data_IF_821266304318
#
_entry.id   IF_821266304318
#
_cell.length_a   1.000
_cell.length_b   1.000
_cell.length_c   1.000
_cell.angle_alpha   90.00
_cell.angle_beta   90.00
_cell.angle_gamma   90.00
#
_symmetry.space_group_name_H-M   'P 1'
#
loop_
_entity.id
_entity.type
_entity.pdbx_description
1 polymer ?
#
# COMPACT_ATOMS: atom_id res chain seq x y z
N UNK A 1 -28.82 2.45 -19.86
CA UNK A 1 -27.84 1.14 -20.20
C UNK A 1 -26.63 1.64 -19.48
N UNK A 2 -26.53 1.80 -18.13
CA UNK A 2 -25.12 2.14 -17.47
C UNK A 2 -23.73 1.27 -18.53
N UNK A 3 -22.53 2.54 -18.98
CA UNK A 3 -21.30 2.22 -19.40
C UNK A 3 -20.75 1.45 -18.73
N UNK A 4 -20.68 0.05 -18.76
CA UNK A 4 -19.12 -1.02 -17.82
C UNK A 4 -18.23 0.20 -17.86
N UNK A 5 -17.38 0.69 -16.98
CA UNK A 5 -16.15 1.65 -17.22
C UNK A 5 -15.56 0.67 -18.00
N UNK A 6 -15.38 1.47 -18.97
CA UNK A 6 -14.35 1.36 -20.07
C UNK A 6 -12.75 0.89 -19.44
N UNK A 7 -12.41 0.02 -19.55
CA UNK A 7 -11.13 -0.46 -19.22
C UNK A 7 -9.79 -0.04 -19.86
N UNK A 8 -9.55 1.40 -20.10
CA UNK A 8 -8.56 2.17 -20.43
C UNK A 8 -7.33 1.21 -20.56
N UNK A 9 -6.90 0.77 -21.67
CA UNK A 9 -5.44 0.17 -21.65
C UNK A 9 -4.59 0.68 -21.30
N UNK A 10 -3.88 0.06 -20.08
CA UNK A 10 -2.08 0.70 -19.55
C UNK A 10 -2.42 2.05 -18.49
N UNK A 11 -3.84 2.13 -17.65
CA UNK A 11 -4.76 2.60 -16.45
C UNK A 11 -5.00 1.43 -15.53
N UNK A 12 -4.47 2.26 -14.32
CA UNK A 12 -5.12 1.21 -13.21
C UNK A 12 -6.31 2.00 -12.51
N UNK A 13 -7.69 1.51 -12.14
CA UNK A 13 -8.42 2.45 -11.75
C UNK A 13 -7.85 2.24 -10.15
N UNK A 14 -8.64 3.42 -9.35
CA UNK A 14 -8.31 3.67 -7.93
C UNK A 14 -9.95 2.88 -7.25
N UNK A 15 -11.19 3.41 -7.83
CA UNK A 15 -12.47 2.33 -7.45
C UNK A 15 -12.58 3.99 -6.68
N UNK A 16 -12.20 5.00 -7.15
CA UNK A 16 -12.74 6.31 -6.67
C UNK A 16 -13.06 6.98 -7.77
N UNK A 17 -14.69 7.11 -8.10
CA UNK A 17 -15.37 7.56 -9.32
C UNK A 17 -14.71 8.83 -9.94
N UNK A 18 -15.02 9.68 -8.63
CA UNK A 18 -14.56 11.08 -8.88
C UNK A 18 -13.16 11.54 -9.70
N UNK A 19 -11.92 10.58 -8.97
CA UNK A 19 -10.94 10.48 -8.94
C UNK A 19 -10.61 10.14 -10.14
N UNK A 20 -10.96 8.75 -10.70
CA UNK A 20 -10.88 8.01 -11.83
C UNK A 20 -11.52 8.95 -12.69
N UNK A 21 -12.36 9.52 -13.08
CA UNK A 21 -13.12 10.66 -14.10
C UNK A 21 -11.38 11.44 -14.35
N UNK A 22 -11.13 12.06 -13.01
CA UNK A 22 -10.34 13.50 -13.44
C UNK A 22 -9.29 12.69 -14.02
N UNK A 23 -8.40 11.54 -13.67
CA UNK A 23 -7.63 10.57 -14.37
C UNK A 23 -7.60 10.08 -15.44
N UNK A 24 -8.87 10.22 -16.10
CA UNK A 24 -9.29 9.23 -17.55
C UNK A 24 -9.29 7.90 -16.80
N UNK A 25 -9.44 7.59 -15.98
CA UNK A 25 -9.63 5.90 -15.98
C UNK A 25 -9.00 5.63 -14.94
N UNK A 26 -8.17 6.11 -14.57
CA UNK A 26 -7.23 6.06 -13.02
C UNK A 26 -5.09 6.15 -13.41
N UNK A 27 -5.13 5.92 -12.59
CA UNK A 27 -3.30 5.78 -12.60
C UNK A 27 -2.67 4.88 -13.65
N UNK A 28 -1.62 5.81 -14.46
CA UNK A 28 -0.87 5.03 -15.47
C UNK A 28 -0.38 3.81 -14.86
N UNK A 29 -0.09 2.53 -15.64
CA UNK A 29 0.45 1.78 -14.89
C UNK A 29 2.13 1.86 -15.37
N UNK A 30 2.75 0.99 -14.41
CA UNK A 30 4.11 1.21 -14.47
C UNK A 30 4.99 2.21 -13.95
N UNK A 31 4.42 3.10 -13.17
CA UNK A 31 4.70 4.25 -12.95
C UNK A 31 4.41 4.34 -11.11
N UNK A 32 5.27 5.08 -10.32
CA UNK A 32 5.01 5.39 -8.98
C UNK A 32 4.51 6.91 -9.12
N UNK A 33 3.73 7.01 -7.80
CA UNK A 33 2.85 7.56 -7.36
C UNK A 33 2.82 8.25 -6.05
N UNK A 34 3.33 9.63 -5.84
CA UNK A 34 3.15 9.90 -4.22
C UNK A 34 1.84 10.48 -3.92
N UNK A 35 1.20 10.07 -2.90
CA UNK A 35 0.26 10.89 -2.39
C UNK A 35 0.28 10.91 -0.97
N UNK A 36 0.23 12.60 -0.88
CA UNK A 36 1.05 13.47 -0.11
C UNK A 36 -0.13 14.08 0.94
N UNK A 37 -0.20 14.40 2.11
CA UNK A 37 -1.13 14.83 3.32
C UNK A 37 -1.24 14.59 4.50
N UNK A 38 -1.60 15.78 5.07
CA UNK A 38 -1.44 16.08 6.57
C UNK A 38 -2.23 14.47 7.29
N UNK A 39 -2.29 14.16 8.47
CA UNK A 39 -2.30 12.54 9.19
C UNK A 39 -4.48 12.84 9.14
N UNK A 40 -4.66 12.13 8.95
CA UNK A 40 -6.00 12.33 8.99
C UNK A 40 -7.19 12.34 7.27
N UNK A 41 -6.20 12.73 6.49
CA UNK A 41 -6.61 13.30 5.45
C UNK A 41 -7.16 12.45 4.42
N UNK A 42 -7.08 11.08 4.91
CA UNK A 42 -7.80 9.77 4.07
C UNK A 42 -6.78 9.20 3.25
N UNK A 43 -5.21 9.22 3.19
CA UNK A 43 -4.27 8.62 2.20
C UNK A 43 -4.77 7.69 2.12
N UNK A 44 -4.32 6.41 3.81
CA UNK A 44 -4.50 5.55 4.19
C UNK A 44 -6.26 4.56 3.20
N UNK A 45 -7.12 5.01 3.29
CA UNK A 45 -8.61 4.90 2.77
C UNK A 45 -8.05 4.98 1.46
N UNK A 46 -8.09 5.84 0.52
CA UNK A 46 -7.36 5.55 -0.77
C UNK A 46 -6.69 4.68 -1.44
N UNK A 47 -4.92 4.29 -0.26
CA UNK A 47 -4.47 3.25 -0.77
C UNK A 47 -5.48 2.17 -0.64
N UNK A 48 -6.42 2.10 0.23
CA UNK A 48 -7.04 0.39 0.30
C UNK A 48 -8.48 0.15 -0.27
N UNK A 49 -8.64 1.47 -0.88
CA UNK A 49 -9.44 1.63 -2.03
C UNK A 49 -8.67 1.12 -3.56
N UNK A 50 -7.93 1.39 -3.76
CA UNK A 50 -7.10 1.49 -5.15
C UNK A 50 -6.68 -0.27 -4.89
N UNK A 51 -6.30 -0.72 -4.01
CA UNK A 51 -6.29 -2.35 -3.58
C UNK A 51 -7.31 -3.14 -3.63
N UNK A 52 -8.70 -2.77 -3.06
CA UNK A 52 -9.69 -3.48 -3.29
C UNK A 52 -10.40 -3.37 -4.30
N UNK A 53 -10.00 -2.23 -5.12
CA UNK A 53 -10.60 -2.11 -7.10
C UNK A 53 -9.49 -2.56 -7.86
N UNK A 54 -8.64 -3.05 -7.41
CA UNK A 54 -7.58 -4.44 -8.04
C UNK A 54 -8.10 -5.75 -7.72
N UNK A 55 -7.97 -5.87 -6.26
CA UNK A 55 -8.53 -7.32 -6.19
C UNK A 55 -9.94 -7.46 -6.79
N UNK A 56 -10.96 -6.67 -7.08
CA UNK A 56 -12.17 -6.89 -7.69
C UNK A 56 -12.03 -7.15 -9.54
N UNK A 57 -10.83 -6.57 -9.74
CA UNK A 57 -10.37 -6.89 -11.12
C UNK A 57 -9.61 -8.44 -11.27
N UNK A 58 -9.16 -8.94 -10.50
CA UNK A 58 -8.41 -10.10 -10.67
C UNK A 58 -7.03 -9.97 -10.20
N UNK A 59 -6.70 -8.73 -9.44
CA UNK A 59 -5.50 -8.57 -9.58
C UNK A 59 -5.30 -8.74 -8.50
N UNK A 60 -3.57 -8.30 -8.08
CA UNK A 60 -3.05 -8.94 -6.56
C UNK A 60 -2.92 -7.91 -6.16
N UNK A 61 -2.97 -7.45 -4.70
CA UNK A 61 -2.32 -6.21 -4.00
C UNK A 61 -1.57 -5.94 -2.90
N UNK A 62 -0.59 -5.63 -2.93
CA UNK A 62 0.44 -5.54 -1.78
C UNK A 62 0.81 -4.18 -0.98
N UNK A 63 0.45 -4.27 0.16
CA UNK A 63 0.47 -3.01 1.34
C UNK A 63 1.58 -3.21 2.09
N UNK A 64 2.36 -2.38 1.98
CA UNK A 64 3.40 -2.65 2.80
C UNK A 64 3.46 -1.19 3.82
N UNK A 65 3.56 -1.81 5.17
CA UNK A 65 3.37 -0.85 5.92
C UNK A 65 4.55 -1.10 7.25
N UNK A 66 4.28 1.16 7.49
CA UNK A 66 5.73 1.07 8.43
C UNK A 66 5.68 1.55 9.43
N UNK A 67 3.93 1.87 9.92
CA UNK A 67 3.56 1.87 11.34
C UNK A 67 2.36 1.37 11.70
N UNK A 68 1.58 1.03 10.91
CA UNK A 68 -0.05 0.38 10.91
C UNK A 68 0.25 -1.17 11.40
N UNK A 69 -0.50 -1.63 12.20
CA UNK A 69 -0.03 -3.00 12.43
C UNK A 69 -1.11 -3.91 10.68
N UNK A 70 -1.09 -4.85 10.82
CA UNK A 70 -2.33 -5.66 10.02
C UNK A 70 -3.55 -5.64 10.36
N UNK A 71 -3.53 -5.81 11.58
CA UNK A 71 -4.97 -5.80 12.14
C UNK A 71 -5.88 -4.28 12.18
N UNK A 72 -4.71 -3.18 12.54
CA UNK A 72 -5.22 -2.08 12.37
C UNK A 72 -5.63 -1.81 11.02
N UNK A 73 -4.87 -2.01 9.97
CA UNK A 73 -5.53 -2.21 8.76
C UNK A 73 -6.74 -2.40 8.01
N UNK A 74 -6.87 -3.92 8.78
CA UNK A 74 -8.16 -4.45 8.53
C UNK A 74 -9.28 -4.08 9.08
N UNK A 75 -9.35 -3.60 10.41
CA UNK A 75 -10.30 -3.09 11.54
C UNK A 75 -10.32 -1.25 10.30
N UNK A 76 -9.63 -0.91 10.23
CA UNK A 76 -9.80 0.28 9.66
C UNK A 76 -10.63 -0.23 8.29
N UNK A 77 -10.09 -0.79 7.54
CA UNK A 77 -11.04 -1.42 6.37
C UNK A 77 -12.62 -1.68 6.80
N UNK A 78 -12.47 -2.75 7.90
CA UNK A 78 -13.96 -2.94 8.33
C UNK A 78 -14.95 -1.83 8.39
N UNK A 79 -14.23 -0.77 9.01
CA UNK A 79 -15.12 0.31 9.44
C UNK A 79 -16.00 0.81 8.33
N UNK A 80 -15.34 0.95 7.06
CA UNK A 80 -15.87 1.14 5.77
C UNK A 80 -16.59 0.06 5.14
N UNK A 81 -16.92 -0.93 6.16
CA UNK A 81 -17.47 -2.04 5.26
C UNK A 81 -16.72 -2.81 4.30
N UNK A 82 -15.56 -2.80 4.36
CA UNK A 82 -14.59 -3.58 3.30
C UNK A 82 -14.61 -4.51 4.18
N UNK A 83 -13.64 -5.37 3.03
CA UNK A 83 -13.21 -7.12 3.47
C UNK A 83 -11.38 -6.91 2.71
N UNK A 84 -10.23 -7.25 3.56
CA UNK A 84 -9.43 -7.12 2.70
C UNK A 84 -8.93 -9.09 2.43
N UNK A 85 -9.16 -9.35 1.28
CA UNK A 85 -9.15 -10.91 0.71
C UNK A 85 -8.08 -11.28 0.67
N UNK A 86 -7.84 -12.30 0.42
CA UNK A 86 -6.47 -13.14 0.43
C UNK A 86 -5.70 -12.64 -0.66
N UNK A 87 -6.37 -11.81 -1.74
CA UNK A 87 -5.62 -11.22 -2.74
C UNK A 87 -5.08 -9.55 -2.54
N UNK A 88 -5.33 -9.61 -1.44
CA UNK A 88 -4.20 -8.60 -0.76
C UNK A 88 -3.77 -8.97 0.67
N UNK A 89 -2.17 -8.85 0.31
CA UNK A 89 -1.08 -9.05 1.49
C UNK A 89 -0.87 -7.74 2.20
N UNK A 90 -1.09 -7.95 3.51
CA UNK A 90 -0.23 -6.79 4.16
C UNK A 90 1.11 -7.38 4.64
N UNK A 91 2.05 -6.57 4.09
CA UNK A 91 3.05 -6.77 5.01
C UNK A 91 3.83 -5.96 6.16
N UNK A 92 4.27 -6.16 7.17
CA UNK A 92 4.41 -5.18 8.07
C UNK A 92 5.64 -4.89 8.52
N UNK A 93 6.55 -3.80 7.54
CA UNK A 93 8.58 -3.58 7.96
C UNK A 93 8.24 -3.22 9.33
N UNK A 94 8.07 -3.86 10.45
CA UNK A 94 8.87 -4.01 11.80
C UNK A 94 10.19 -3.65 11.93
N UNK A 95 11.03 -2.34 12.25
CA UNK A 95 11.88 -2.43 12.90
C UNK A 95 12.24 -3.23 13.71
N UNK A 96 13.46 -3.99 14.10
CA UNK A 96 13.85 -5.43 14.92
C UNK A 96 13.76 -4.53 15.95
N UNK A 97 13.17 -5.60 16.88
CA UNK A 97 13.16 -4.68 18.17
C UNK A 97 14.31 -4.19 18.98
N UNK A 98 15.71 -4.96 18.62
CA UNK A 98 17.07 -4.70 18.55
C UNK A 98 17.01 -2.53 18.26
N UNK A 99 15.93 -1.99 17.92
CA UNK A 99 16.25 -1.18 17.44
C UNK A 99 15.54 -0.02 18.21
N UNK A 100 14.78 -0.66 18.60
CA UNK A 100 13.39 -0.06 19.65
C UNK A 100 14.70 0.10 21.38
N UNK A 101 15.54 -0.26 21.40
CA UNK A 101 16.63 -0.11 22.50
C UNK A 101 16.97 1.23 23.12
N UNK A 102 16.68 1.70 23.19
CA UNK A 102 17.15 3.83 23.26
C UNK A 102 18.35 3.73 23.91
N UNK A 103 19.51 2.45 24.04
CA UNK A 103 20.47 2.70 24.92
C UNK A 103 21.65 2.49 23.41
N UNK A 104 20.69 1.98 22.60
CA UNK A 104 21.85 1.38 21.12
C UNK A 104 21.48 3.03 19.96
N UNK A 105 20.65 3.68 20.36
CA UNK A 105 20.72 4.70 19.29
C UNK A 105 21.95 5.62 19.39
N UNK A 106 22.48 5.90 20.34
CA UNK A 106 23.83 6.82 19.96
C UNK A 106 24.87 6.22 19.77
N UNK A 107 24.99 4.92 19.03
CA UNK A 107 26.42 4.59 18.63
C UNK A 107 26.65 4.71 17.28
N UNK A 108 25.51 4.38 16.49
CA UNK A 108 25.53 4.10 14.90
C UNK A 108 24.96 5.11 14.03
N UNK A 109 26.30 5.55 13.45
CA UNK A 109 25.78 6.34 12.00
C UNK A 109 25.33 5.43 11.00
N UNK A 110 26.20 4.08 11.24
CA UNK A 110 26.32 2.79 10.43
C UNK A 110 24.52 2.05 10.19
N UNK A 111 23.92 2.34 10.98
CA UNK A 111 22.98 1.43 11.28
C UNK A 111 21.75 1.59 10.19
N UNK A 112 21.97 2.89 9.83
CA UNK A 112 20.71 3.81 8.74
C UNK A 112 20.75 3.01 7.25
N UNK A 113 22.49 2.83 7.00
CA UNK A 113 22.58 2.26 5.93
C UNK A 113 22.00 1.06 5.90
N UNK A 114 22.76 -0.11 6.48
CA UNK A 114 22.01 -1.63 7.36
C UNK A 114 21.04 -1.75 6.81
N UNK A 115 20.12 -1.07 7.52
CA UNK A 115 18.56 -1.29 8.22
C UNK A 115 18.26 -0.83 6.70
N UNK A 116 18.14 0.32 6.05
CA UNK A 116 17.99 0.39 5.09
C UNK A 116 17.62 -0.47 3.54
N UNK A 117 19.48 -1.41 3.36
CA UNK A 117 19.61 -2.33 2.45
C UNK A 117 18.69 -3.29 3.12
N UNK A 118 18.35 -3.47 3.94
CA UNK A 118 17.69 -4.89 4.57
C UNK A 118 16.44 -4.91 4.48
N UNK A 119 15.48 -3.42 4.84
CA UNK A 119 14.31 -3.30 4.50
C UNK A 119 13.84 -3.11 3.07
N UNK A 120 14.70 -2.41 2.04
CA UNK A 120 14.70 -2.65 0.49
C UNK A 120 14.18 -4.30 0.04
N UNK A 121 15.95 -5.01 0.68
CA UNK A 121 16.13 -6.49 0.26
C UNK A 121 14.46 -7.10 0.48
N UNK A 122 13.58 -7.31 2.22
CA UNK A 122 12.29 -7.46 2.57
C UNK A 122 11.17 -7.04 1.61
N UNK A 123 11.04 -6.11 1.22
CA UNK A 123 10.36 -5.10 0.00
C UNK A 123 10.33 -6.05 -1.18
N UNK A 124 11.67 -5.88 -1.70
CA UNK A 124 11.81 -7.39 -3.08
C UNK A 124 11.11 -8.34 -2.83
N UNK A 125 11.27 -8.54 -1.88
CA UNK A 125 11.12 -10.53 -1.75
C UNK A 125 9.53 -10.45 -1.21
N UNK A 126 8.95 -9.76 -1.35
CA UNK A 126 8.01 -9.45 -0.69
C UNK A 126 7.38 -9.32 -2.10
N UNK A 127 7.85 -8.26 -3.10
CA UNK A 127 7.06 -7.92 -4.21
C UNK A 127 7.29 -9.45 -5.38
N UNK A 128 8.65 -9.97 -5.04
CA UNK A 128 8.77 -10.84 -6.37
C UNK A 128 7.67 -12.56 -5.85
N UNK A 129 7.42 -12.22 -4.33
CA UNK A 129 6.19 -13.97 -3.97
C UNK A 129 4.76 -13.44 -3.96
N UNK A 130 4.51 -12.00 -3.96
CA UNK A 130 2.86 -11.51 -4.23
C UNK A 130 2.90 -11.75 -5.55
N UNK A 131 3.76 -10.26 -6.43
CA UNK A 131 3.75 -10.64 -7.99
C UNK A 131 2.51 -9.44 -7.54
N UNK A 132 2.16 -8.51 -7.15
CA UNK A 132 1.55 -7.68 -7.36
C UNK A 132 0.61 -6.70 -8.92
#
# INVERSE_FOLDING_TARGET
MADAPQHTPGKAATGITGLDDVLAGGLARGCAYLLEGDPGTGKTTVALQFLLEGAARGERGLYVTLSESENELRNGAKSHGWTLGPEIEVFELVPPESLLDADQQQSLPYSSDLGLGETTRQVFEAVERVKP
#
